data_IF_531178388033
#
_entry.id   IF_531178388033
#
_cell.length_a   1.000
_cell.length_b   1.000
_cell.length_c   1.000
_cell.angle_alpha   90.00
_cell.angle_beta   90.00
_cell.angle_gamma   90.00
#
_symmetry.space_group_name_H-M   'P 1'
#
loop_
_entity.id
_entity.type
_entity.pdbx_description
1 polymer ?
#
# COMPACT_ATOMS: atom_id res chain seq x y z
N UNK A 1 -64.23 28.05 58.11
CA UNK A 1 -63.32 26.72 58.27
C UNK A 1 -62.95 26.31 56.48
N UNK A 2 -62.63 26.44 55.74
CA UNK A 2 -62.69 25.65 54.47
C UNK A 2 -60.99 25.28 54.21
N UNK A 3 -61.51 23.80 53.19
CA UNK A 3 -60.26 23.35 53.63
C UNK A 3 -59.43 23.15 52.33
N UNK A 4 -58.20 23.26 52.45
CA UNK A 4 -56.71 23.59 51.71
C UNK A 4 -56.63 22.11 51.02
N UNK A 5 -56.73 22.85 49.36
CA UNK A 5 -56.97 21.48 48.41
C UNK A 5 -55.95 21.64 48.22
N UNK A 6 -54.62 20.44 48.53
CA UNK A 6 -53.26 20.06 48.38
C UNK A 6 -53.31 19.75 46.96
N UNK A 7 -52.64 20.42 46.36
CA UNK A 7 -52.38 20.21 44.70
C UNK A 7 -50.72 19.32 44.62
N UNK A 8 -51.66 17.67 44.04
CA UNK A 8 -50.53 16.86 43.89
C UNK A 8 -49.93 17.16 42.58
N UNK A 9 -48.76 17.62 42.00
CA UNK A 9 -48.51 17.19 40.37
C UNK A 9 -47.81 15.89 40.48
N UNK A 10 -48.94 15.46 39.59
CA UNK A 10 -47.94 13.99 39.24
C UNK A 10 -46.87 14.10 38.44
N UNK A 11 -45.61 12.95 39.45
CA UNK A 11 -44.34 13.25 39.01
C UNK A 11 -44.09 12.74 37.35
N UNK A 12 -43.66 13.72 36.60
CA UNK A 12 -43.60 12.64 35.13
C UNK A 12 -42.33 11.73 35.56
N UNK A 13 -42.53 10.55 35.20
CA UNK A 13 -41.38 9.07 35.71
C UNK A 13 -40.85 9.41 34.25
N UNK A 14 -39.88 10.12 34.29
CA UNK A 14 -38.79 10.32 33.09
C UNK A 14 -38.44 8.52 32.86
N UNK A 15 -38.10 8.43 31.44
CA UNK A 15 -37.62 6.81 30.90
C UNK A 15 -36.18 6.89 30.87
N UNK A 16 -35.49 7.51 31.82
CA UNK A 16 -33.61 7.60 31.34
C UNK A 16 -33.13 6.87 30.78
N UNK A 17 -33.27 5.70 31.02
CA UNK A 17 -32.59 4.13 30.42
C UNK A 17 -32.59 4.14 28.96
N UNK A 18 -33.90 4.41 28.51
CA UNK A 18 -34.35 4.53 27.54
C UNK A 18 -33.38 5.64 26.30
N UNK A 19 -33.62 6.61 26.90
CA UNK A 19 -32.70 7.57 26.23
C UNK A 19 -31.02 7.59 26.46
N UNK A 20 -30.34 6.86 27.56
CA UNK A 20 -29.36 6.65 27.42
C UNK A 20 -28.55 5.62 26.12
N UNK A 21 -29.56 4.44 26.26
CA UNK A 21 -29.63 3.36 25.36
C UNK A 21 -29.48 3.49 23.77
N UNK A 22 -30.80 4.56 23.30
CA UNK A 22 -30.62 5.03 22.29
C UNK A 22 -29.17 5.76 22.08
N UNK A 23 -29.09 6.42 22.65
CA UNK A 23 -27.76 7.90 22.64
C UNK A 23 -26.44 6.53 22.60
N UNK A 24 -26.13 5.87 23.66
CA UNK A 24 -25.37 4.78 23.36
C UNK A 24 -25.06 4.13 22.27
N UNK A 25 -26.37 3.22 22.13
CA UNK A 25 -26.19 2.75 20.61
C UNK A 25 -25.69 3.44 19.18
N UNK A 26 -26.36 4.92 19.13
CA UNK A 26 -25.92 5.72 18.10
C UNK A 26 -23.89 6.56 18.60
N UNK A 27 -23.75 6.36 19.12
CA UNK A 27 -22.25 6.44 19.76
C UNK A 27 -21.89 5.48 19.27
N UNK A 28 -22.40 4.08 19.66
CA UNK A 28 -21.22 2.81 19.19
C UNK A 28 -21.35 2.32 17.51
N UNK A 29 -22.49 2.88 17.18
CA UNK A 29 -22.97 2.68 15.63
C UNK A 29 -21.75 3.42 14.93
N UNK A 30 -21.72 4.80 14.91
CA UNK A 30 -21.20 5.72 14.92
C UNK A 30 -19.83 5.43 14.49
N UNK A 31 -19.02 4.68 15.82
CA UNK A 31 -17.66 5.01 16.04
C UNK A 31 -17.75 3.46 15.04
N UNK A 32 -17.85 2.02 15.06
CA UNK A 32 -17.80 1.25 13.85
C UNK A 32 -18.18 1.24 12.54
N UNK A 33 -18.69 2.38 12.33
CA UNK A 33 -18.92 3.32 10.56
C UNK A 33 -17.79 3.76 10.29
N UNK A 34 -17.32 4.56 11.60
CA UNK A 34 -16.07 5.40 11.54
C UNK A 34 -14.82 4.37 10.94
N UNK A 35 -14.20 3.45 11.99
CA UNK A 35 -13.68 2.44 12.14
C UNK A 35 -13.73 1.42 11.02
N UNK A 36 -15.12 0.95 10.21
CA UNK A 36 -15.24 0.32 8.88
C UNK A 36 -14.78 0.96 7.87
N UNK A 37 -15.27 2.40 7.95
CA UNK A 37 -14.52 3.45 6.24
C UNK A 37 -13.66 3.50 6.37
N UNK A 38 -12.78 4.05 7.62
CA UNK A 38 -11.57 3.67 7.32
C UNK A 38 -10.82 2.73 7.00
N UNK A 39 -11.19 1.29 7.39
CA UNK A 39 -10.50 0.59 7.29
C UNK A 39 -10.43 0.25 5.27
N UNK A 40 -11.69 0.49 5.04
CA UNK A 40 -12.32 -0.06 3.43
C UNK A 40 -11.67 1.06 2.83
N UNK A 41 -11.41 2.25 3.18
CA UNK A 41 -10.68 3.49 2.70
C UNK A 41 -9.43 3.24 2.62
N UNK A 42 -8.61 2.82 3.68
CA UNK A 42 -7.56 2.07 3.42
C UNK A 42 -7.26 1.13 2.44
N UNK A 43 -7.74 0.23 2.78
CA UNK A 43 -7.79 -1.03 1.75
C UNK A 43 -7.95 -0.58 0.21
N UNK A 44 -8.90 0.43 0.27
CA UNK A 44 -9.55 0.72 -1.56
C UNK A 44 -7.99 1.60 -1.78
N UNK A 45 -7.33 2.79 -1.08
CA UNK A 45 -6.13 2.89 -1.57
C UNK A 45 -4.84 2.10 -1.59
N UNK A 46 -4.26 1.01 -1.06
CA UNK A 46 -4.09 0.33 -1.12
C UNK A 46 -3.93 -0.87 -2.07
N UNK A 47 -5.33 -1.15 -2.55
CA UNK A 47 -5.33 -1.82 -3.67
C UNK A 47 -5.31 -1.79 -5.06
N UNK A 48 -5.81 -0.09 -4.79
CA UNK A 48 -5.61 0.54 -6.16
C UNK A 48 -3.88 1.18 -6.42
N UNK A 49 -3.48 1.56 -5.46
CA UNK A 49 -1.74 1.57 -5.79
C UNK A 49 -1.11 0.38 -6.23
N UNK A 50 -1.82 -1.17 -5.53
CA UNK A 50 -1.26 -2.39 -6.05
C UNK A 50 -0.70 -2.86 -7.19
N UNK A 51 -1.72 -2.38 -8.32
CA UNK A 51 -1.63 -2.94 -9.41
C UNK A 51 -0.83 -1.63 -10.24
N UNK A 52 -0.30 -0.59 -10.06
CA UNK A 52 0.40 0.08 -10.75
C UNK A 52 2.04 -0.37 -10.33
N UNK A 53 1.92 -0.22 -8.93
CA UNK A 53 3.05 -0.96 -8.80
C UNK A 53 3.87 -2.06 -9.58
N UNK A 54 2.94 -3.00 -9.63
CA UNK A 54 3.27 -4.50 -9.93
C UNK A 54 3.35 -4.59 -11.30
N UNK A 55 2.27 -3.72 -11.38
CA UNK A 55 2.64 -3.43 -13.55
C UNK A 55 4.41 -3.12 -13.73
N UNK A 56 4.32 -1.74 -12.73
CA UNK A 56 6.00 -1.61 -12.84
C UNK A 56 6.95 -2.04 -12.69
N UNK A 57 6.96 -3.06 -12.04
CA UNK A 57 7.76 -3.81 -11.40
C UNK A 57 7.83 -5.31 -12.56
N UNK A 58 7.16 -5.60 -12.81
CA UNK A 58 6.48 -6.11 -14.08
C UNK A 58 7.36 -6.16 -14.97
N UNK A 59 7.07 -5.19 -15.83
CA UNK A 59 7.63 -4.68 -17.44
C UNK A 59 8.85 -4.09 -16.84
N UNK A 60 9.72 -3.99 -15.86
CA UNK A 60 10.85 -3.74 -15.45
C UNK A 60 11.73 -5.16 -15.59
N UNK A 61 11.29 -6.06 -14.59
CA UNK A 61 11.71 -7.61 -14.65
C UNK A 61 11.49 -8.29 -16.25
N UNK A 62 10.40 -7.95 -16.50
CA UNK A 62 10.04 -8.64 -18.00
C UNK A 62 11.16 -7.92 -19.22
N UNK A 63 11.70 -6.75 -18.87
CA UNK A 63 12.45 -6.36 -19.70
C UNK A 63 14.36 -6.77 -19.50
N UNK A 64 14.30 -7.06 -18.31
CA UNK A 64 15.83 -7.42 -18.08
C UNK A 64 15.87 -9.12 -18.20
N UNK A 65 14.65 -9.60 -18.12
CA UNK A 65 15.01 -11.30 -18.50
C UNK A 65 15.14 -11.42 -20.21
N UNK A 66 14.21 -10.45 -21.02
CA UNK A 66 14.42 -10.00 -22.31
C UNK A 66 15.83 -9.80 -22.90
N UNK A 67 16.56 -8.82 -21.63
CA UNK A 67 17.86 -8.76 -21.98
C UNK A 67 17.76 -7.08 -22.74
N UNK A 68 16.87 -6.42 -22.25
CA UNK A 68 16.38 -4.95 -23.12
C UNK A 68 16.65 -4.27 -21.79
N UNK A 69 17.83 -3.90 -21.67
CA UNK A 69 18.47 -3.33 -20.59
C UNK A 69 18.67 -1.63 -20.45
N UNK A 70 18.08 -1.34 -21.91
CA UNK A 70 17.95 0.20 -22.67
C UNK A 70 16.47 0.44 -21.57
N UNK A 71 15.76 -0.36 -22.33
CA UNK A 71 14.22 0.11 -21.57
C UNK A 71 14.03 -0.08 -20.19
N UNK A 72 14.73 -1.01 -19.75
CA UNK A 72 14.71 -1.44 -18.14
C UNK A 72 15.46 -0.31 -17.34
N UNK A 73 16.75 0.01 -17.66
CA UNK A 73 17.20 1.18 -17.30
C UNK A 73 16.41 2.81 -16.98
N UNK A 74 15.43 2.80 -18.30
CA UNK A 74 14.75 3.92 -18.10
C UNK A 74 13.66 3.92 -17.57
N UNK A 75 13.50 2.91 -16.56
CA UNK A 75 12.08 2.42 -15.75
C UNK A 75 12.76 2.85 -14.17
N UNK A 76 14.12 2.87 -14.07
CA UNK A 76 14.99 3.52 -12.92
C UNK A 76 14.09 4.66 -12.24
N UNK A 77 14.53 4.70 -10.97
CA UNK A 77 14.25 6.14 -10.12
C UNK A 77 15.37 6.93 -10.32
N UNK A 78 15.39 7.93 -10.36
CA UNK A 78 16.39 9.36 -10.49
C UNK A 78 17.22 9.08 -9.29
N UNK A 79 17.17 8.32 -8.00
CA UNK A 79 18.39 8.20 -7.34
C UNK A 79 18.92 6.69 -7.82
N UNK A 80 18.71 5.92 -8.56
CA UNK A 80 19.27 4.71 -8.39
C UNK A 80 20.06 4.90 -10.39
N UNK A 81 19.31 5.85 -10.79
CA UNK A 81 20.57 6.61 -12.25
C UNK A 81 21.29 7.36 -12.00
N UNK A 82 21.78 8.07 -10.52
CA UNK A 82 22.11 8.72 -9.83
C UNK A 82 23.73 7.96 -9.82
N UNK A 83 23.47 6.84 -9.24
CA UNK A 83 24.38 5.48 -9.10
C UNK A 83 24.74 4.81 -10.30
N UNK A 84 23.99 4.71 -11.51
CA UNK A 84 24.29 3.38 -12.07
C UNK A 84 24.11 4.38 -13.47
N UNK A 85 25.56 4.85 -13.94
CA UNK A 85 25.31 4.99 -15.68
C UNK A 85 24.44 3.79 -16.45
N UNK A 86 24.18 4.13 -17.33
CA UNK A 86 23.25 3.14 -18.61
C UNK A 86 24.11 2.16 -19.41
N UNK A 87 25.45 2.38 -19.37
CA UNK A 87 26.63 1.38 -20.02
C UNK A 87 26.87 0.15 -18.48
N UNK A 88 26.58 0.61 -17.07
CA UNK A 88 27.12 0.08 -16.01
C UNK A 88 26.24 -0.41 -15.46
N UNK A 89 24.66 0.00 -15.76
CA UNK A 89 23.70 -1.07 -15.48
C UNK A 89 23.31 -2.41 -16.39
N UNK A 90 24.09 -1.83 -17.98
CA UNK A 90 23.77 -3.17 -18.87
C UNK A 90 25.26 -4.29 -19.01
N UNK A 91 26.16 -3.46 -18.86
CA UNK A 91 27.54 -5.07 -18.40
C UNK A 91 27.06 -5.73 -16.96
N UNK A 92 26.49 -5.00 -16.17
CA UNK A 92 26.27 -5.27 -14.41
C UNK A 92 24.47 -6.65 -15.20
N UNK A 93 23.78 -6.50 -15.25
CA UNK A 93 22.39 -6.96 -15.44
C UNK A 93 23.20 -8.08 -16.36
N UNK A 94 23.88 -8.33 -17.51
CA UNK A 94 24.57 -9.23 -18.37
C UNK A 94 25.36 -9.85 -17.76
N UNK A 95 26.09 -9.69 -16.72
CA UNK A 95 26.37 -10.64 -15.91
C UNK A 95 26.45 -11.71 -15.42
N UNK A 96 26.74 -12.85 -15.86
CA UNK A 96 26.38 -14.27 -15.60
C UNK A 96 26.53 -14.53 -14.10
N UNK A 97 25.61 -15.33 -13.43
CA UNK A 97 24.50 -16.06 -14.33
C UNK A 97 23.29 -14.69 -13.98
N UNK A 98 22.96 -14.95 -15.98
CA UNK A 98 21.57 -13.80 -16.05
C UNK A 98 19.95 -14.01 -15.39
N UNK A 99 19.46 -13.20 -15.27
CA UNK A 99 17.87 -13.21 -14.76
C UNK A 99 17.46 -14.02 -16.28
N UNK A 100 16.76 -15.41 -15.97
CA UNK A 100 16.02 -16.22 -17.38
C UNK A 100 14.69 -15.93 -16.98
N UNK A 101 13.93 -15.52 -15.69
CA UNK A 101 12.90 -15.70 -15.58
C UNK A 101 12.74 -15.16 -13.94
N UNK A 102 11.34 -14.84 -13.27
CA UNK A 102 10.93 -14.12 -12.46
C UNK A 102 9.47 -14.10 -11.99
N UNK A 103 8.92 -14.36 -10.67
CA UNK A 103 7.71 -14.67 -10.09
C UNK A 103 8.12 -12.98 -8.97
N UNK A 104 6.67 -12.69 -9.23
CA UNK A 104 6.30 -11.66 -8.17
C UNK A 104 5.76 -12.29 -7.04
N UNK A 105 6.01 -12.44 -5.99
CA UNK A 105 5.22 -13.21 -4.65
C UNK A 105 4.44 -11.92 -3.87
N UNK A 106 5.37 -10.96 -3.92
CA UNK A 106 4.23 -10.03 -3.20
C UNK A 106 4.51 -8.44 -3.29
N UNK A 107 3.23 -8.14 -3.00
CA UNK A 107 3.68 -6.21 -3.16
C UNK A 107 3.53 -5.44 -1.71
N UNK A 108 3.61 -5.05 -1.09
CA UNK A 108 3.77 -3.91 -0.07
C UNK A 108 3.80 -2.68 -0.51
N UNK A 109 2.88 -2.02 0.08
CA UNK A 109 2.92 -0.93 0.33
C UNK A 109 2.86 0.37 1.41
N UNK A 110 3.57 1.11 1.55
CA UNK A 110 3.84 1.90 3.16
C UNK A 110 4.03 3.42 2.45
N UNK A 111 3.53 4.52 3.70
CA UNK A 111 3.75 5.50 3.53
C UNK A 111 4.90 5.88 4.33
N UNK A 112 6.21 7.02 3.71
CA UNK A 112 6.95 7.61 4.94
C UNK A 112 6.86 9.13 4.12
N UNK A 113 7.10 9.65 5.34
CA UNK A 113 6.46 11.29 5.30
C UNK A 113 5.85 11.88 4.24
N UNK A 114 4.81 11.05 4.18
CA UNK A 114 3.59 11.43 3.48
C UNK A 114 3.68 11.40 1.76
N UNK A 115 4.48 10.38 1.94
CA UNK A 115 4.95 9.96 0.28
C UNK A 115 4.89 8.73 0.09
N UNK A 116 4.02 7.50 -0.82
CA UNK A 116 4.21 6.32 -0.96
C UNK A 116 5.15 5.32 -1.39
N UNK A 117 5.45 4.65 -0.54
CA UNK A 117 6.96 3.84 -1.02
C UNK A 117 6.20 2.64 -1.16
N UNK A 118 6.54 1.79 -2.12
CA UNK A 118 6.45 0.27 -2.25
C UNK A 118 8.23 -0.63 -2.06
N UNK A 119 7.44 -1.68 -1.85
CA UNK A 119 8.61 -3.09 -2.10
C UNK A 119 7.90 -4.07 -2.34
N UNK A 120 8.32 -4.48 -3.71
CA UNK A 120 8.27 -5.70 -4.36
C UNK A 120 8.84 -6.88 -4.21
N UNK A 121 8.48 -8.08 -3.57
CA UNK A 121 9.30 -9.60 -3.08
C UNK A 121 9.25 -10.29 -4.86
N UNK A 122 10.24 -10.57 -5.25
CA UNK A 122 10.24 -11.30 -6.07
C UNK A 122 11.19 -12.27 -6.13
N UNK A 123 10.98 -13.49 -7.11
CA UNK A 123 11.38 -14.92 -6.61
C UNK A 123 12.69 -14.64 -8.31
N UNK A 124 13.54 -14.74 -8.72
CA UNK A 124 14.14 -14.59 -9.61
C UNK A 124 14.94 -16.08 -10.05
N UNK A 125 14.77 -16.29 -10.99
CA UNK A 125 15.27 -18.10 -12.16
C UNK A 125 16.16 -16.99 -12.29
N UNK A 126 17.88 -17.18 -12.27
CA UNK A 126 18.86 -17.31 -12.93
C UNK A 126 19.15 -18.21 -13.99
N UNK A 127 20.02 -17.89 -14.99
CA UNK A 127 20.78 -19.43 -15.98
C UNK A 127 21.32 -20.44 -15.34
N UNK A 128 21.07 -21.81 -15.39
CA UNK A 128 21.47 -22.53 -14.36
C UNK A 128 19.96 -23.27 -13.61
N UNK A 129 18.80 -22.62 -13.75
CA UNK A 129 17.78 -22.86 -12.68
C UNK A 129 17.88 -22.68 -11.33
N UNK A 130 19.02 -21.46 -10.74
CA UNK A 130 18.93 -21.48 -9.34
C UNK A 130 17.78 -20.28 -9.24
N UNK A 131 17.16 -20.17 -7.91
CA UNK A 131 15.75 -19.26 -7.59
C UNK A 131 16.42 -18.65 -6.35
N UNK A 132 16.10 -17.41 -6.63
CA UNK A 132 16.86 -16.28 -5.32
C UNK A 132 15.49 -15.36 -5.04
N UNK A 133 15.60 -14.90 -3.99
CA UNK A 133 14.37 -13.95 -3.55
C UNK A 133 15.09 -12.52 -3.58
N UNK A 134 14.22 -11.78 -3.76
CA UNK A 134 15.19 -10.35 -3.77
C UNK A 134 13.64 -9.66 -3.61
N UNK A 135 14.02 -8.12 -2.75
CA UNK A 135 12.86 -7.37 -2.61
C UNK A 135 13.69 -6.11 -4.09
N UNK A 136 12.68 -5.57 -4.38
CA UNK A 136 12.55 -4.02 -5.76
C UNK A 136 12.02 -3.04 -4.69
N UNK A 137 12.77 -2.19 -4.08
CA UNK A 137 12.08 -1.15 -3.65
C UNK A 137 11.61 -0.17 -4.67
N UNK A 138 10.13 0.20 -5.01
CA UNK A 138 9.07 1.18 -5.85
C UNK A 138 9.05 2.76 -5.14
N UNK A 139 9.44 3.31 -5.88
CA UNK A 139 9.02 4.63 -5.59
C UNK A 139 8.69 5.70 -6.26
N UNK A 140 7.40 6.56 -6.02
CA UNK A 140 6.37 7.64 -6.58
C UNK A 140 7.40 8.77 -6.84
N UNK A 141 7.54 9.03 -8.60
CA UNK A 141 8.55 10.26 -9.16
C UNK A 141 7.51 10.64 -10.24
N UNK A 142 8.02 12.02 -10.06
CA UNK A 142 6.54 12.45 -11.24
C UNK A 142 5.38 12.17 -11.13
N UNK A 143 4.83 11.58 -10.60
CA UNK A 143 3.30 11.03 -10.52
C UNK A 143 3.13 9.12 -10.96
N UNK A 144 4.56 8.78 -11.77
CA UNK A 144 4.95 7.44 -11.95
C UNK A 144 5.57 6.92 -10.96
N UNK A 145 5.27 5.59 -11.11
CA UNK A 145 6.04 4.58 -10.03
C UNK A 145 7.17 4.01 -10.92
N UNK A 146 8.38 3.75 -10.04
CA UNK A 146 9.78 4.00 -10.37
C UNK A 146 10.66 3.07 -9.19
N UNK A 147 11.77 1.99 -9.87
CA UNK A 147 12.03 1.03 -9.23
C UNK A 147 13.55 1.88 -8.79
N UNK A 148 13.69 1.70 -7.11
CA UNK A 148 14.83 2.26 -6.72
C UNK A 148 15.37 1.14 -6.45
N UNK A 149 16.96 1.08 -5.61
CA UNK A 149 18.07 0.60 -5.45
C UNK A 149 19.27 0.00 -6.15
N UNK A 150 19.65 -0.61 -5.79
CA UNK A 150 20.62 -1.72 -6.65
C UNK A 150 20.31 -2.57 -7.73
N UNK A 151 20.72 -2.56 -8.61
CA UNK A 151 20.43 -3.63 -9.57
C UNK A 151 20.59 -5.03 -9.69
N UNK A 152 20.16 -5.86 -8.34
CA UNK A 152 20.60 -7.14 -8.45
C UNK A 152 21.88 -7.56 -7.82
#
# INVERSE_FOLDING_TARGET
MGTQQRWSRPARRSRPVRSGLLLGGLGLGTCLIGVAGLAAWNVQVVMQAGGPVRETADGFLQQVAAGDTDRAYGKLCADARSRWSQVGFDSWVRTPPRVSGYEITDVSISTLRGRPRATVSVRLTRDGGAGEERKLPVVQEDGKWRVCGDPF
#
